data_IF_994261430231
#
_entry.id   IF_994261430231
#
_cell.length_a   1.000
_cell.length_b   1.000
_cell.length_c   1.000
_cell.angle_alpha   90.00
_cell.angle_beta   90.00
_cell.angle_gamma   90.00
#
_symmetry.space_group_name_H-M   'P 1'
#
loop_
_entity.id
_entity.type
_entity.pdbx_description
1 polymer ?
#
# COMPACT_ATOMS: atom_id res chain seq x y z
N UNK A 1 -22.79 -20.87 13.88
CA UNK A 1 -21.77 -22.16 14.26
C UNK A 1 -20.69 -21.61 13.63
N UNK A 2 -19.21 -21.05 14.22
CA UNK A 2 -18.01 -20.88 13.09
C UNK A 2 -17.49 -22.61 12.56
N UNK A 3 -17.10 -22.37 11.17
CA UNK A 3 -17.18 -23.63 10.57
C UNK A 3 -15.52 -23.71 11.28
N UNK A 4 -15.15 -24.85 11.94
CA UNK A 4 -13.94 -25.00 12.48
C UNK A 4 -12.95 -25.62 11.13
N UNK A 5 -13.06 -25.46 10.03
CA UNK A 5 -12.25 -26.24 9.03
C UNK A 5 -11.82 -24.71 8.23
N UNK A 6 -10.80 -23.70 9.09
CA UNK A 6 -10.23 -22.67 8.61
C UNK A 6 -8.57 -23.24 8.54
N UNK A 7 -8.49 -24.14 7.88
CA UNK A 7 -6.74 -24.89 7.46
C UNK A 7 -6.29 -24.23 5.99
N UNK A 8 -6.93 -23.46 5.64
CA UNK A 8 -6.17 -22.84 4.24
C UNK A 8 -6.35 -21.47 4.35
N UNK A 9 -5.71 -20.18 3.86
CA UNK A 9 -5.33 -18.76 3.59
C UNK A 9 -6.79 -18.68 3.16
N UNK A 10 -7.37 -19.04 1.64
CA UNK A 10 -8.36 -18.60 0.91
C UNK A 10 -9.64 -19.02 2.03
N UNK A 11 -9.77 -20.04 2.86
CA UNK A 11 -10.84 -20.52 3.85
C UNK A 11 -11.43 -19.21 4.62
N UNK A 12 -9.75 -19.18 5.34
CA UNK A 12 -9.48 -18.05 6.11
C UNK A 12 -10.03 -16.33 5.94
N UNK A 13 -9.83 -16.01 4.48
CA UNK A 13 -10.17 -15.38 3.76
C UNK A 13 -11.31 -15.16 3.46
N UNK A 14 -12.15 -15.78 2.93
CA UNK A 14 -13.65 -16.10 2.86
C UNK A 14 -14.20 -15.59 4.22
N UNK A 15 -14.10 -16.63 4.80
CA UNK A 15 -14.26 -16.30 6.63
C UNK A 15 -14.45 -14.91 7.11
N UNK A 16 -13.80 -14.24 6.79
CA UNK A 16 -13.11 -12.82 7.43
C UNK A 16 -13.35 -11.39 6.89
N UNK A 17 -13.15 -11.73 5.05
CA UNK A 17 -12.41 -10.69 4.48
C UNK A 17 -13.43 -10.27 3.30
N UNK A 18 -13.71 -8.74 3.22
CA UNK A 18 -14.72 -8.44 2.19
C UNK A 18 -13.44 -7.96 1.21
N UNK A 19 -14.49 -8.42 0.02
CA UNK A 19 -13.54 -8.06 -1.05
C UNK A 19 -14.11 -6.41 -1.96
N UNK A 20 -13.09 -5.33 -2.13
CA UNK A 20 -13.53 -4.67 -3.11
C UNK A 20 -13.41 -4.24 -4.19
N UNK A 21 -14.81 -4.48 -5.23
CA UNK A 21 -14.48 -3.70 -6.79
C UNK A 21 -14.42 -5.74 -7.14
N UNK A 22 -15.64 -6.63 -6.73
CA UNK A 22 -15.09 -7.69 -6.72
C UNK A 22 -16.81 -8.54 -7.09
N UNK A 23 -16.77 -9.40 -8.15
CA UNK A 23 -17.96 -10.04 -8.41
C UNK A 23 -17.71 -11.03 -7.20
N UNK A 24 -18.70 -11.03 -6.20
CA UNK A 24 -18.51 -12.17 -5.01
C UNK A 24 -18.80 -13.41 -5.21
N UNK A 25 -19.78 -14.01 -6.43
CA UNK A 25 -20.63 -15.35 -6.30
C UNK A 25 -19.48 -15.82 -7.21
N UNK A 26 -18.66 -15.01 -8.12
CA UNK A 26 -17.24 -15.66 -9.05
C UNK A 26 -16.35 -15.96 -8.27
N UNK A 27 -16.30 -15.29 -7.06
CA UNK A 27 -14.86 -15.33 -5.96
C UNK A 27 -15.38 -16.87 -5.25
N UNK A 28 -16.34 -16.52 -4.52
CA UNK A 28 -16.64 -18.43 -4.24
C UNK A 28 -16.81 -19.31 -4.80
N UNK A 29 -16.69 -19.46 -6.09
CA UNK A 29 -16.67 -20.34 -7.06
C UNK A 29 -15.46 -20.70 -7.60
N UNK A 30 -14.68 -19.93 -7.67
CA UNK A 30 -13.14 -19.72 -7.70
C UNK A 30 -11.81 -20.19 -6.70
N UNK A 31 -12.50 -19.35 -5.86
CA UNK A 31 -11.69 -19.03 -4.18
C UNK A 31 -10.57 -17.65 -4.73
N UNK A 32 -10.17 -17.18 -3.12
CA UNK A 32 -9.51 -15.86 -3.60
C UNK A 32 -7.86 -16.21 -3.99
N UNK A 33 -7.12 -15.69 -4.35
CA UNK A 33 -5.88 -15.64 -4.59
C UNK A 33 -5.19 -14.84 -3.55
N UNK A 34 -4.25 -15.58 -2.67
CA UNK A 34 -3.83 -15.17 -1.32
C UNK A 34 -2.05 -14.47 -2.03
N UNK A 35 -1.85 -13.28 -2.30
CA UNK A 35 -0.47 -13.41 -2.49
C UNK A 35 0.39 -12.84 -1.08
N UNK A 36 1.40 -13.30 -1.20
CA UNK A 36 2.62 -13.70 0.10
C UNK A 36 3.73 -12.65 -0.30
N UNK A 37 4.46 -12.50 -1.27
CA UNK A 37 5.29 -11.41 -1.23
C UNK A 37 5.41 -10.83 -3.05
N UNK A 38 6.27 -10.41 -2.90
CA UNK A 38 6.81 -9.72 -4.40
C UNK A 38 8.22 -9.35 -4.42
N UNK A 39 8.38 -9.45 -5.71
CA UNK A 39 10.23 -9.10 -6.26
C UNK A 39 9.73 -8.33 -7.43
N UNK A 40 10.23 -7.23 -7.77
CA UNK A 40 10.38 -6.42 -8.65
C UNK A 40 9.26 -6.23 -9.25
N UNK A 41 8.81 -6.73 -10.44
CA UNK A 41 7.51 -6.78 -11.20
C UNK A 41 6.56 -7.93 -10.80
N UNK A 42 7.18 -8.76 -10.28
CA UNK A 42 6.35 -9.95 -9.82
C UNK A 42 5.94 -9.96 -8.06
N UNK A 43 4.79 -10.70 -8.65
CA UNK A 43 4.24 -11.05 -7.10
C UNK A 43 3.75 -12.89 -6.94
N UNK A 44 4.00 -13.38 -5.92
CA UNK A 44 3.51 -14.75 -6.01
C UNK A 44 2.39 -15.24 -4.61
N UNK A 45 1.88 -16.01 -5.02
CA UNK A 45 0.57 -17.13 -3.89
C UNK A 45 1.46 -17.53 -3.17
N UNK A 46 0.15 -17.98 -2.08
CA UNK A 46 0.64 -18.97 -1.24
C UNK A 46 0.62 -20.52 -1.33
N UNK A 47 0.50 -20.63 -2.79
CA UNK A 47 1.35 -21.67 -3.33
C UNK A 47 2.47 -21.82 -4.17
N UNK A 48 2.92 -20.41 -4.35
CA UNK A 48 4.14 -20.54 -5.17
C UNK A 48 4.19 -19.86 -6.76
N UNK A 49 2.94 -19.73 -7.04
CA UNK A 49 2.46 -19.54 -7.61
C UNK A 49 2.94 -17.90 -8.70
N UNK A 50 3.57 -17.77 -9.47
CA UNK A 50 4.13 -16.69 -10.08
C UNK A 50 3.67 -15.62 -11.13
N UNK A 51 3.19 -14.14 -10.80
CA UNK A 51 2.23 -13.74 -11.55
C UNK A 51 3.50 -11.91 -11.94
N UNK A 52 2.87 -11.52 -13.00
CA UNK A 52 3.64 -10.64 -13.42
C UNK A 52 1.89 -9.72 -13.12
N UNK A 53 3.08 -8.25 -12.30
CA UNK A 53 1.39 -7.87 -11.37
C UNK A 53 1.63 -6.29 -12.37
N UNK A 54 0.90 -6.21 -13.62
CA UNK A 54 0.66 -5.17 -14.49
C UNK A 54 -0.38 -3.63 -14.03
N UNK A 55 -0.39 -4.17 -12.60
CA UNK A 55 -1.09 -2.95 -11.82
C UNK A 55 -0.49 -2.00 -10.78
N UNK A 56 0.92 -2.54 -10.20
CA UNK A 56 1.42 -1.80 -9.74
C UNK A 56 1.42 -2.29 -7.92
N UNK A 57 0.53 -3.01 -7.73
CA UNK A 57 -0.16 -3.29 -6.46
C UNK A 57 -1.63 -2.32 -6.24
N UNK A 58 -1.66 -1.86 -7.39
CA UNK A 58 -2.99 -1.48 -8.16
C UNK A 58 -2.10 0.47 -7.43
N UNK A 59 -1.34 0.57 -9.13
CA UNK A 59 -0.80 2.17 -8.73
C UNK A 59 0.13 2.29 -7.68
N UNK A 60 0.20 1.69 -6.73
CA UNK A 60 1.28 2.28 -6.04
C UNK A 60 2.69 1.72 -5.76
N UNK A 61 3.31 0.95 -6.81
CA UNK A 61 4.75 0.03 -6.65
C UNK A 61 5.25 0.28 -8.14
N UNK A 62 5.29 1.51 -8.43
CA UNK A 62 5.76 1.89 -9.42
C UNK A 62 6.93 1.89 -9.67
N UNK A 63 7.99 1.32 -8.62
CA UNK A 63 9.79 1.17 -8.52
C UNK A 63 9.48 -0.33 -8.56
N UNK A 64 8.47 -1.04 -8.59
CA UNK A 64 8.35 -2.70 -8.01
C UNK A 64 8.69 -2.93 -7.05
N UNK A 65 7.92 -4.42 -6.51
CA UNK A 65 8.21 -4.76 -5.20
C UNK A 65 9.91 -5.22 -4.78
N UNK A 66 9.53 -4.67 -3.25
CA UNK A 66 10.78 -5.41 -2.69
C UNK A 66 12.40 -4.41 -3.15
N UNK A 67 12.15 -3.56 -3.48
CA UNK A 67 13.00 -2.08 -4.16
C UNK A 67 14.12 -1.79 -2.79
N UNK A 68 15.18 -2.24 -2.99
CA UNK A 68 16.16 -2.20 -1.58
C UNK A 68 16.69 -1.04 -1.08
N UNK A 69 16.44 0.05 -1.95
CA UNK A 69 16.57 1.28 -1.60
C UNK A 69 15.98 1.86 -0.91
N UNK A 70 14.43 1.74 -0.93
CA UNK A 70 13.25 1.66 -0.31
C UNK A 70 12.95 0.75 0.74
N UNK A 71 13.53 -0.40 0.98
CA UNK A 71 13.09 -0.53 1.76
C UNK A 71 14.22 -0.55 3.22
N UNK A 72 15.19 -0.14 3.03
CA UNK A 72 16.46 0.64 3.44
C UNK A 72 16.12 2.01 4.13
N UNK A 73 15.16 2.48 3.38
CA UNK A 73 15.38 3.72 3.69
C UNK A 73 13.79 4.30 4.84
N UNK A 74 12.79 3.31 4.64
CA UNK A 74 11.96 3.12 5.33
C UNK A 74 12.43 1.92 6.62
N UNK A 75 13.57 1.43 6.78
CA UNK A 75 14.00 0.62 8.01
C UNK A 75 14.25 1.63 8.61
N UNK A 76 15.14 2.74 7.87
CA UNK A 76 16.54 3.37 8.57
C UNK A 76 15.58 4.36 9.29
N UNK A 77 14.42 4.75 8.60
CA UNK A 77 13.34 5.79 9.09
C UNK A 77 12.54 5.27 10.80
N UNK A 78 11.94 4.29 10.08
CA UNK A 78 11.39 3.37 11.64
C UNK A 78 12.03 3.34 12.86
N UNK A 79 13.54 2.84 12.57
CA UNK A 79 14.68 3.03 13.75
C UNK A 79 14.75 4.47 14.23
N UNK A 80 14.44 5.33 13.44
CA UNK A 80 14.62 6.59 14.20
C UNK A 80 13.64 7.43 14.67
N UNK A 81 12.73 7.19 13.98
CA UNK A 81 11.51 8.30 14.17
C UNK A 81 10.26 7.42 13.48
N UNK A 82 9.13 6.37 13.80
CA UNK A 82 8.04 6.30 12.89
C UNK A 82 7.41 6.94 12.04
N UNK A 83 6.97 8.11 12.69
CA UNK A 83 6.38 9.36 12.19
C UNK A 83 5.50 10.02 13.28
N UNK A 84 5.29 11.12 12.85
CA UNK A 84 4.43 12.04 13.89
C UNK A 84 2.97 13.03 13.30
N UNK A 85 2.30 13.61 13.82
CA UNK A 85 1.53 14.58 13.70
C UNK A 85 1.56 15.90 12.50
N UNK A 86 0.65 16.36 12.02
CA UNK A 86 1.11 17.58 11.65
C UNK A 86 -0.31 18.54 11.96
N UNK A 87 0.42 18.66 13.38
CA UNK A 87 -1.05 19.65 13.79
C UNK A 87 -0.52 20.66 14.84
N UNK A 88 -1.26 21.38 15.21
CA UNK A 88 -0.76 22.48 15.96
C UNK A 88 0.70 22.88 15.75
N UNK A 89 1.44 23.53 14.36
CA UNK A 89 2.35 23.91 14.53
C UNK A 89 3.84 22.40 14.29
N UNK A 90 3.55 21.24 14.61
CA UNK A 90 4.67 20.28 14.43
C UNK A 90 4.14 19.60 13.16
N UNK A 91 5.39 19.12 13.11
CA UNK A 91 5.82 18.45 11.70
C UNK A 91 7.31 17.54 11.54
N UNK A 92 7.15 16.37 11.92
CA UNK A 92 8.39 16.00 11.55
C UNK A 92 9.47 16.21 10.35
N UNK A 93 11.04 16.14 10.59
CA UNK A 93 11.44 16.83 9.65
C UNK A 93 11.69 16.12 8.09
N UNK A 94 11.04 14.61 7.79
CA UNK A 94 10.96 13.96 6.60
C UNK A 94 9.65 14.64 5.87
N UNK A 95 8.35 14.97 6.80
CA UNK A 95 7.31 15.79 6.14
C UNK A 95 7.50 16.82 5.23
N UNK A 96 8.45 17.52 6.05
CA UNK A 96 9.23 18.97 5.13
C UNK A 96 10.07 18.84 4.67
N UNK A 97 10.81 17.65 4.72
CA UNK A 97 11.86 17.42 3.23
C UNK A 97 10.45 17.09 2.15
N UNK A 98 9.96 15.96 2.31
CA UNK A 98 9.44 16.35 1.35
C UNK A 98 8.07 16.92 0.73
N UNK A 99 7.92 17.96 1.59
CA UNK A 99 6.86 19.29 1.50
C UNK A 99 8.12 20.02 -0.07
N UNK A 100 9.22 20.21 0.33
CA UNK A 100 10.43 20.86 -0.18
C UNK A 100 10.48 20.33 -1.88
N UNK A 101 10.29 18.66 -1.89
CA UNK A 101 10.66 18.11 -3.08
C UNK A 101 9.31 17.97 -3.94
N UNK A 102 8.40 18.15 -3.42
CA UNK A 102 6.85 18.18 -3.65
C UNK A 102 6.85 19.61 -4.54
N UNK A 103 7.36 20.59 -3.59
CA UNK A 103 7.07 21.89 -4.25
C UNK A 103 8.19 22.15 -5.68
N UNK A 104 9.46 21.89 -5.25
CA UNK A 104 10.03 21.86 -6.56
C UNK A 104 9.69 21.01 -7.55
N UNK A 105 9.39 19.85 -7.99
CA UNK A 105 8.85 18.59 -8.90
C UNK A 105 7.55 19.33 -9.16
N UNK A 106 6.78 20.48 -8.79
CA UNK A 106 5.54 20.91 -9.25
C UNK A 106 5.71 21.57 -10.06
N UNK A 107 4.67 22.38 -11.18
CA UNK A 107 4.52 23.23 -12.12
C UNK A 107 4.15 24.46 -11.42
N UNK A 108 4.29 24.47 -10.38
CA UNK A 108 4.05 25.82 -9.50
C UNK A 108 5.01 26.64 -9.02
N UNK A 109 5.74 27.97 -9.06
CA UNK A 109 6.61 28.90 -8.33
C UNK A 109 6.76 28.41 -6.91
N UNK A 110 5.71 28.62 -6.16
CA UNK A 110 5.45 28.70 -5.08
C UNK A 110 4.33 27.68 -4.18
N UNK A 111 3.98 27.23 -3.29
CA UNK A 111 2.93 26.83 -2.49
C UNK A 111 3.16 26.06 -1.62
N UNK A 112 2.08 25.65 -0.85
CA UNK A 112 2.23 24.61 0.72
C UNK A 112 1.47 23.25 0.17
N UNK A 113 2.10 22.27 0.93
CA UNK A 113 2.10 20.71 1.38
C UNK A 113 1.00 20.29 2.17
N UNK A 114 -0.30 20.21 1.76
CA UNK A 114 -0.96 19.68 2.78
C UNK A 114 -1.50 17.87 2.50
N UNK A 115 -1.34 17.08 3.65
CA UNK A 115 -1.65 15.57 3.58
C UNK A 115 -2.63 15.00 3.98
N UNK A 116 -3.43 14.28 3.46
CA UNK A 116 -4.37 13.32 3.27
C UNK A 116 -4.25 12.32 3.15
N UNK A 117 -5.64 11.18 3.25
CA UNK A 117 -5.23 10.12 3.45
C UNK A 117 -5.85 9.13 2.21
N UNK A 118 -6.60 10.04 1.47
CA UNK A 118 -7.14 9.88 -0.24
C UNK A 118 -7.07 10.90 -1.04
N UNK A 119 -6.79 10.69 -2.16
CA UNK A 119 -7.07 11.55 -3.42
C UNK A 119 -8.67 11.78 -3.32
N UNK A 120 -9.69 11.58 -2.90
CA UNK A 120 -10.96 12.15 -2.53
C UNK A 120 -10.26 13.01 -1.84
N UNK A 121 -10.26 12.94 -0.52
CA UNK A 121 -9.90 13.95 0.81
C UNK A 121 -8.69 15.34 -0.09
N UNK A 122 -8.19 14.84 -0.78
CA UNK A 122 -7.16 15.93 -1.60
C UNK A 122 -7.56 16.77 -2.43
N UNK A 123 -9.27 16.43 -2.96
CA UNK A 123 -9.67 17.08 -3.88
C UNK A 123 -10.79 17.73 -3.52
N UNK A 124 -11.08 17.86 -1.63
CA UNK A 124 -11.47 18.35 -1.01
C UNK A 124 -11.77 18.92 -0.23
N UNK A 125 -10.50 19.14 0.08
CA UNK A 125 -9.53 20.09 0.61
C UNK A 125 -9.19 21.23 0.00
#
# INVERSE_FOLDING_TARGET
MRDENLNSWEARADAHSMYGFTDLPTIEKRGATIITHGDGPYVFDVHGKKYLDGNSGLWNMVAGFNHKGLVEAAKAQYDRFPGYHAFFGRMSDQTVMLSEKLIEVSPFDSGKVFYTNSGSEANDT
#
